data_IF_735910303318
#
_entry.id   IF_735910303318
#
_cell.length_a   1.000
_cell.length_b   1.000
_cell.length_c   1.000
_cell.angle_alpha   90.00
_cell.angle_beta   90.00
_cell.angle_gamma   90.00
#
_symmetry.space_group_name_H-M   'P 1'
#
loop_
_entity.id
_entity.type
_entity.pdbx_description
1 polymer ?
#
# COMPACT_ATOMS: atom_id res chain seq x y z
N UNK A 1 -25.99 10.70 -44.24
CA UNK A 1 -24.70 10.41 -43.88
C UNK A 1 -25.04 9.37 -42.94
N UNK A 2 -24.92 8.06 -42.88
CA UNK A 2 -24.78 6.95 -42.86
C UNK A 2 -24.50 6.79 -41.38
N UNK A 3 -25.04 6.55 -40.06
CA UNK A 3 -24.93 5.93 -38.65
C UNK A 3 -24.13 4.54 -39.07
N UNK A 4 -23.56 4.57 -38.79
CA UNK A 4 -23.03 3.60 -38.92
C UNK A 4 -22.58 2.58 -37.56
N UNK A 5 -23.94 1.92 -37.28
CA UNK A 5 -24.15 0.80 -36.20
C UNK A 5 -22.59 -0.10 -36.24
N UNK A 6 -22.00 0.09 -35.35
CA UNK A 6 -20.81 -0.47 -34.57
C UNK A 6 -21.88 -1.30 -33.86
N UNK A 7 -22.50 -2.46 -33.96
CA UNK A 7 -22.91 -3.61 -33.48
C UNK A 7 -21.75 -4.24 -32.78
N UNK A 8 -21.28 -4.15 -31.48
CA UNK A 8 -19.96 -4.72 -31.13
C UNK A 8 -20.59 -6.39 -30.39
N UNK A 9 -20.50 -7.22 -31.29
CA UNK A 9 -21.32 -9.04 -30.93
C UNK A 9 -20.07 -8.94 -28.97
N UNK A 10 -21.43 -8.66 -28.16
CA UNK A 10 -21.45 -8.48 -26.70
C UNK A 10 -20.75 -10.62 -26.93
N UNK A 11 -19.61 -11.14 -27.20
CA UNK A 11 -19.05 -12.50 -26.60
C UNK A 11 -20.10 -12.59 -25.28
N UNK A 12 -20.60 -13.69 -25.27
CA UNK A 12 -21.03 -14.28 -23.73
C UNK A 12 -20.00 -15.05 -23.26
N UNK A 13 -19.30 -14.57 -22.43
CA UNK A 13 -17.31 -14.90 -22.60
C UNK A 13 -18.06 -15.56 -20.94
N UNK A 14 -18.33 -17.05 -20.95
CA UNK A 14 -18.26 -17.26 -19.67
C UNK A 14 -16.48 -17.79 -18.70
N UNK A 15 -16.72 -16.55 -18.44
CA UNK A 15 -15.48 -16.61 -17.45
C UNK A 15 -15.47 -17.41 -16.27
N UNK A 16 -15.34 -18.83 -16.56
CA UNK A 16 -15.02 -19.14 -14.88
C UNK A 16 -13.71 -19.32 -14.42
N UNK A 17 -13.36 -17.82 -14.02
CA UNK A 17 -12.21 -17.09 -12.98
C UNK A 17 -12.23 -18.16 -12.03
N UNK A 18 -11.06 -18.29 -11.69
CA UNK A 18 -10.41 -19.23 -10.63
C UNK A 18 -9.08 -18.74 -10.38
N UNK A 19 -9.02 -17.35 -10.78
CA UNK A 19 -7.56 -16.72 -10.51
C UNK A 19 -7.66 -15.72 -9.36
N UNK A 20 -6.89 -15.77 -8.20
CA UNK A 20 -6.73 -15.06 -7.49
C UNK A 20 -6.80 -13.77 -7.90
N UNK A 21 -7.75 -13.05 -8.40
CA UNK A 21 -7.98 -11.25 -8.08
C UNK A 21 -7.62 -10.60 -6.53
N UNK A 22 -7.06 -9.80 -7.18
CA UNK A 22 -5.99 -8.58 -6.20
C UNK A 22 -7.25 -7.19 -5.44
N UNK A 23 -8.42 -7.43 -7.19
CA UNK A 23 -9.50 -6.63 -6.37
C UNK A 23 -10.67 -7.54 -6.09
N UNK A 24 -11.40 -8.10 -4.64
CA UNK A 24 -12.21 -8.55 -3.73
C UNK A 24 -13.84 -8.02 -5.21
N UNK A 25 -13.93 -9.01 -5.80
CA UNK A 25 -15.32 -8.63 -6.08
C UNK A 25 -16.73 -7.97 -4.97
N UNK A 26 -16.35 -8.83 -3.99
CA UNK A 26 -17.00 -8.01 -2.83
C UNK A 26 -17.05 -6.67 -2.49
N UNK A 27 -15.36 -6.62 -2.28
CA UNK A 27 -15.46 -5.27 -2.17
C UNK A 27 -15.72 -3.85 -3.28
N UNK A 28 -15.81 -4.44 -4.94
CA UNK A 28 -16.05 -3.78 -5.75
C UNK A 28 -18.24 -3.94 -5.49
N UNK A 29 -18.62 -4.81 -4.94
CA UNK A 29 -19.96 -4.87 -5.22
C UNK A 29 -20.29 -3.60 -3.80
N UNK A 30 -19.28 -3.95 -2.81
CA UNK A 30 -19.93 -2.96 -1.73
C UNK A 30 -19.55 -1.37 -2.24
N UNK A 31 -18.76 -0.99 -2.95
CA UNK A 31 -18.31 0.38 -3.68
C UNK A 31 -19.87 0.32 -4.63
N UNK A 32 -20.76 -0.59 -4.93
CA UNK A 32 -22.11 -0.20 -5.73
C UNK A 32 -21.57 -0.59 -7.14
N UNK A 33 -20.54 -1.89 -7.24
CA UNK A 33 -20.76 -1.46 -9.20
C UNK A 33 -20.97 -3.16 -9.58
N UNK A 34 -22.07 -2.76 -10.75
CA UNK A 34 -22.63 -3.94 -10.69
C UNK A 34 -21.63 -4.95 -12.09
N UNK A 35 -22.24 -5.93 -11.91
CA UNK A 35 -21.18 -6.94 -12.60
C UNK A 35 -20.47 -6.70 -13.94
N UNK A 36 -21.31 -5.93 -14.90
CA UNK A 36 -20.56 -5.43 -16.07
C UNK A 36 -19.02 -4.61 -15.65
N UNK A 37 -19.26 -3.39 -14.74
CA UNK A 37 -18.41 -3.24 -14.41
C UNK A 37 -17.28 -3.68 -13.59
N UNK A 38 -17.42 -4.68 -12.87
CA UNK A 38 -16.35 -5.66 -12.48
C UNK A 38 -15.44 -6.43 -13.55
N UNK A 39 -16.62 -7.17 -14.60
CA UNK A 39 -15.82 -7.48 -15.55
C UNK A 39 -15.21 -6.44 -16.25
N UNK A 40 -15.46 -5.45 -16.45
CA UNK A 40 -13.92 -3.89 -16.98
C UNK A 40 -13.31 -3.91 -16.32
N UNK A 41 -13.12 -3.97 -15.20
CA UNK A 41 -12.13 -3.54 -14.14
C UNK A 41 -10.61 -5.11 -14.84
N UNK A 42 -11.09 -6.12 -14.60
CA UNK A 42 -10.66 -7.54 -14.91
C UNK A 42 -10.11 -7.11 -16.58
N UNK A 43 -10.77 -6.67 -17.15
CA UNK A 43 -10.09 -6.69 -18.62
C UNK A 43 -9.23 -5.39 -18.78
N UNK A 44 -9.45 -4.07 -18.55
CA UNK A 44 -8.87 -2.89 -18.13
C UNK A 44 -7.30 -3.20 -17.28
N UNK A 45 -7.18 -4.53 -16.44
CA UNK A 45 -5.86 -4.34 -15.58
C UNK A 45 -4.90 -5.36 -16.69
N UNK A 46 -5.74 -6.46 -17.63
CA UNK A 46 -5.52 -7.37 -18.29
C UNK A 46 -4.35 -6.31 -19.33
N UNK A 47 -4.98 -5.43 -20.08
CA UNK A 47 -4.82 -4.51 -20.73
C UNK A 47 -3.27 -3.64 -20.54
N UNK A 48 -2.92 -3.13 -19.21
CA UNK A 48 -2.37 -2.58 -18.44
C UNK A 48 -1.20 -3.44 -17.88
N UNK A 49 -1.52 -4.52 -18.21
CA UNK A 49 -0.47 -5.63 -17.84
C UNK A 49 0.27 -5.26 -19.38
N UNK A 50 -0.05 -5.76 -20.32
CA UNK A 50 0.04 -5.53 -21.31
C UNK A 50 0.73 -4.23 -21.78
N UNK A 51 0.59 -3.14 -20.98
CA UNK A 51 0.96 -1.81 -21.42
C UNK A 51 -0.02 -0.84 -21.99
N UNK A 52 -1.04 -1.27 -22.23
CA UNK A 52 -1.94 -0.42 -23.27
C UNK A 52 -2.89 0.03 -22.35
N UNK A 53 -2.53 1.39 -21.37
CA UNK A 53 -3.27 2.28 -20.88
C UNK A 53 -4.86 2.62 -21.19
N UNK A 54 -4.33 3.24 -22.33
CA UNK A 54 -5.32 3.93 -22.70
C UNK A 54 -6.55 3.13 -23.35
N UNK A 55 -6.60 1.72 -24.01
CA UNK A 55 -7.55 0.99 -24.33
C UNK A 55 -7.73 0.75 -22.85
N UNK A 56 -7.33 0.36 -21.77
CA UNK A 56 -7.86 0.27 -20.46
C UNK A 56 -8.63 1.39 -20.24
N UNK A 57 -8.13 2.19 -20.17
CA UNK A 57 -9.22 3.80 -19.86
C UNK A 57 -10.35 3.60 -20.69
N UNK A 58 -10.33 3.00 -21.87
CA UNK A 58 -11.57 3.17 -22.73
C UNK A 58 -12.76 2.27 -22.71
N UNK A 59 -12.06 1.05 -22.16
CA UNK A 59 -12.86 -0.18 -21.48
C UNK A 59 -14.05 0.25 -20.37
N UNK A 60 -12.78 1.02 -19.11
CA UNK A 60 -13.96 1.47 -18.32
C UNK A 60 -14.50 2.88 -18.24
N UNK A 61 -14.25 3.74 -18.96
CA UNK A 61 -15.40 4.82 -19.48
C UNK A 61 -16.36 3.51 -20.31
N UNK A 62 -16.36 3.19 -20.92
CA UNK A 62 -17.42 2.22 -21.81
C UNK A 62 -18.27 1.76 -20.68
N UNK A 63 -17.57 1.01 -19.80
CA UNK A 63 -18.55 0.22 -18.70
C UNK A 63 -19.00 1.55 -17.79
N UNK A 64 -19.29 2.52 -18.06
CA UNK A 64 -19.88 3.52 -17.74
C UNK A 64 -19.10 4.26 -16.16
N UNK A 65 -17.91 3.58 -16.05
CA UNK A 65 -16.69 3.65 -14.69
C UNK A 65 -16.17 5.03 -15.26
N UNK A 66 -16.74 5.98 -14.28
CA UNK A 66 -16.35 7.25 -14.88
C UNK A 66 -15.86 8.11 -13.54
N UNK A 67 -15.51 9.31 -13.42
CA UNK A 67 -14.53 9.81 -12.33
C UNK A 67 -15.06 9.52 -10.71
N UNK A 68 -16.44 9.48 -10.70
CA UNK A 68 -17.56 10.18 -9.31
C UNK A 68 -17.51 8.41 -9.04
N UNK A 69 -17.65 7.07 -9.54
CA UNK A 69 -17.31 5.77 -9.69
C UNK A 69 -16.14 5.88 -9.18
N UNK A 70 -15.08 6.33 -9.66
CA UNK A 70 -13.89 5.86 -9.46
C UNK A 70 -13.55 6.43 -8.24
N UNK A 71 -14.14 7.43 -7.70
CA UNK A 71 -14.02 8.33 -6.33
C UNK A 71 -14.68 7.39 -5.26
N UNK A 72 -15.91 7.17 -5.58
CA UNK A 72 -16.97 6.36 -4.60
C UNK A 72 -15.97 5.27 -4.49
N UNK A 73 -15.35 4.90 -5.10
CA UNK A 73 -14.45 3.00 -5.25
C UNK A 73 -13.45 3.69 -3.79
N UNK A 74 -12.50 4.85 -4.49
CA UNK A 74 -11.62 4.71 -3.31
C UNK A 74 -11.77 5.60 -2.32
N UNK A 75 -13.24 5.71 -1.80
CA UNK A 75 -13.69 6.06 -0.72
C UNK A 75 -14.25 4.76 0.01
N UNK A 76 -14.40 3.73 -0.51
CA UNK A 76 -15.14 2.16 -0.04
C UNK A 76 -13.07 1.69 0.29
N UNK A 77 -12.75 1.95 -0.71
CA UNK A 77 -11.14 1.34 -0.14
C UNK A 77 -10.87 1.62 1.02
N UNK A 78 -10.57 3.36 1.03
CA UNK A 78 -9.90 4.38 2.33
C UNK A 78 -10.61 3.52 3.25
N UNK A 79 -12.16 3.19 3.10
CA UNK A 79 -12.50 3.11 3.96
C UNK A 79 -12.21 1.81 5.29
N UNK A 80 -12.16 0.90 4.44
CA UNK A 80 -12.05 -0.77 4.97
C UNK A 80 -10.67 -0.47 5.15
N UNK A 81 -9.74 0.10 4.38
CA UNK A 81 -8.25 -0.16 4.82
C UNK A 81 -8.10 1.01 6.39
N UNK A 82 -8.62 2.10 6.61
CA UNK A 82 -9.19 2.31 8.05
C UNK A 82 -9.74 1.43 9.21
N UNK A 83 -10.67 0.86 8.57
CA UNK A 83 -10.88 -0.18 9.33
C UNK A 83 -10.33 -1.24 9.48
N UNK A 84 -9.33 -2.32 8.92
CA UNK A 84 -8.08 -2.58 9.14
C UNK A 84 -6.94 -2.38 10.24
N UNK A 85 -6.58 -0.93 9.76
CA UNK A 85 -5.91 -0.16 10.67
C UNK A 85 -6.33 -0.07 11.55
N UNK A 86 -7.72 0.63 12.47
CA UNK A 86 -8.14 0.77 13.54
C UNK A 86 -8.18 -0.79 14.56
N UNK A 87 -8.69 -2.01 13.76
CA UNK A 87 -8.47 -3.15 14.55
C UNK A 87 -6.85 -3.62 14.57
N UNK A 88 -5.97 -2.93 14.07
CA UNK A 88 -4.55 -3.50 14.19
C UNK A 88 -4.42 -2.61 15.80
N UNK A 89 -4.64 -1.14 15.30
CA UNK A 89 -4.15 -0.40 16.60
C UNK A 89 -4.76 -0.92 17.31
N UNK A 90 -5.65 -1.22 18.15
CA UNK A 90 -6.84 -1.90 18.98
C UNK A 90 -6.02 -3.29 19.57
N UNK A 91 -5.62 -3.61 18.75
CA UNK A 91 -5.31 -5.50 18.99
C UNK A 91 -6.42 -6.08 18.63
N UNK A 92 -7.51 -5.71 17.88
CA UNK A 92 -8.62 -6.49 18.04
C UNK A 92 -8.81 -7.40 16.40
N UNK A 93 -8.78 -8.84 17.28
CA UNK A 93 -8.52 -10.08 15.91
C UNK A 93 -10.44 -9.86 15.55
N UNK A 94 -11.05 -9.86 15.74
CA UNK A 94 -12.39 -10.04 15.52
C UNK A 94 -13.04 -8.95 14.32
N UNK A 95 -12.43 -8.04 14.64
CA UNK A 95 -12.70 -6.79 14.06
C UNK A 95 -11.89 -6.50 12.68
N UNK A 96 -10.52 -7.14 12.84
CA UNK A 96 -9.90 -7.36 11.84
C UNK A 96 -10.26 -8.46 10.98
N UNK A 97 -10.61 -9.64 11.07
CA UNK A 97 -11.48 -10.54 10.48
C UNK A 97 -12.46 -10.16 9.63
N UNK A 98 -13.23 -8.85 9.86
CA UNK A 98 -14.52 -8.89 9.52
C UNK A 98 -14.08 -7.89 8.45
N UNK A 99 -12.86 -6.74 8.88
CA UNK A 99 -12.45 -5.86 7.90
C UNK A 99 -11.32 -6.43 6.81
N UNK A 100 -11.15 -7.82 6.79
CA UNK A 100 -10.54 -8.68 5.64
C UNK A 100 -11.18 -9.69 5.03
N UNK A 101 -12.40 -9.78 5.58
CA UNK A 101 -13.31 -10.09 4.95
C UNK A 101 -13.41 -10.27 3.20
N UNK A 102 -13.42 -11.88 2.86
CA UNK A 102 -13.10 -11.94 1.11
C UNK A 102 -12.12 -11.40 0.44
N UNK A 103 -10.65 -10.52 1.45
CA UNK A 103 -9.73 -10.51 0.57
C UNK A 103 -8.75 -11.60 0.98
N UNK A 104 -7.70 -11.35 -0.31
CA UNK A 104 -6.43 -11.98 0.24
C UNK A 104 -5.78 -12.52 1.50
N UNK A 105 -5.96 -11.40 2.26
CA UNK A 105 -5.23 -11.14 3.24
C UNK A 105 -5.96 -12.22 4.36
N UNK A 106 -7.13 -12.68 4.18
CA UNK A 106 -8.50 -13.39 5.07
C UNK A 106 -7.89 -14.91 5.26
N UNK A 107 -7.25 -14.60 3.59
CA UNK A 107 -6.94 -16.76 3.43
C UNK A 107 -5.10 -16.66 4.35
N UNK A 108 -4.29 -15.38 4.66
CA UNK A 108 -3.01 -15.50 4.92
C UNK A 108 -3.23 -15.81 6.50
N UNK A 109 -4.04 -14.88 7.04
CA UNK A 109 -4.31 -14.47 8.30
C UNK A 109 -5.41 -15.28 8.51
N UNK A 110 -5.32 -16.15 9.23
CA UNK A 110 -6.61 -16.67 9.20
C UNK A 110 -6.37 -17.43 11.20
N UNK A 111 -5.46 -17.10 12.00
CA UNK A 111 -5.17 -17.11 13.14
C UNK A 111 -4.88 -16.15 14.02
N UNK A 112 -5.52 -16.26 15.59
CA UNK A 112 -4.55 -15.03 16.61
C UNK A 112 -3.27 -15.02 16.62
N UNK A 113 -2.45 -15.92 15.83
CA UNK A 113 -0.96 -16.24 16.42
C UNK A 113 -0.74 -15.10 15.04
N UNK A 114 -0.95 -15.72 13.73
CA UNK A 114 -0.58 -15.00 12.67
C UNK A 114 -1.01 -13.24 12.58
N UNK A 115 -2.30 -12.95 13.36
CA UNK A 115 -2.52 -11.66 13.60
C UNK A 115 -1.63 -10.88 14.76
N UNK A 116 -1.34 -11.28 15.52
CA UNK A 116 -0.49 -10.57 16.03
C UNK A 116 1.21 -10.37 15.36
N UNK A 117 1.60 -11.40 15.08
CA UNK A 117 2.39 -11.07 14.05
C UNK A 117 2.14 -9.62 13.19
N UNK A 118 1.33 -9.82 12.70
CA UNK A 118 0.90 -8.50 12.14
C UNK A 118 1.12 -7.89 12.34
N UNK A 119 0.44 -7.28 13.66
CA UNK A 119 0.24 -6.45 14.61
C UNK A 119 1.34 -5.96 15.04
N UNK A 120 2.91 -6.83 15.32
CA UNK A 120 4.17 -6.66 15.72
C UNK A 120 4.45 -6.18 14.50
N UNK A 121 4.49 -6.49 13.60
CA UNK A 121 5.24 -5.91 12.09
C UNK A 121 4.32 -4.67 11.52
N UNK A 122 3.24 -3.78 11.70
CA UNK A 122 2.55 -3.35 12.03
C UNK A 122 3.54 -1.67 12.73
N UNK A 123 3.23 -2.05 14.11
CA UNK A 123 3.84 -1.56 15.11
C UNK A 123 5.55 -1.43 14.61
N UNK A 124 6.38 -2.28 13.95
CA UNK A 124 7.61 -2.15 13.66
C UNK A 124 7.89 -1.03 12.44
N UNK A 125 6.90 -1.06 11.89
CA UNK A 125 6.88 -0.09 10.30
C UNK A 125 6.72 1.42 11.01
N UNK A 126 5.81 1.54 12.00
CA UNK A 126 5.07 2.42 12.41
C UNK A 126 6.13 3.39 13.11
N UNK A 127 7.47 2.76 13.83
CA UNK A 127 8.33 3.11 14.41
C UNK A 127 9.66 3.07 13.14
N UNK A 128 9.57 3.12 12.44
CA UNK A 128 10.21 3.59 11.03
C UNK A 128 11.02 1.63 10.93
N UNK A 129 10.74 1.04 11.79
CA UNK A 129 11.94 -0.66 11.35
C UNK A 129 11.72 -1.18 10.37
N UNK A 130 11.40 -1.01 9.17
CA UNK A 130 10.53 -1.78 7.96
C UNK A 130 11.23 -2.68 6.99
N UNK A 131 12.56 -3.11 7.99
CA UNK A 131 13.06 -4.27 7.22
C UNK A 131 12.61 -5.34 8.08
N UNK A 132 12.64 -5.01 9.66
CA UNK A 132 12.06 -6.28 10.21
C UNK A 132 10.95 -5.88 10.40
N UNK A 133 10.00 -5.50 10.26
CA UNK A 133 8.48 -5.81 9.24
C UNK A 133 8.56 -6.09 7.92
N UNK A 134 9.43 -6.35 7.23
CA UNK A 134 9.19 -6.62 5.55
C UNK A 134 9.59 -8.12 6.28
N UNK A 135 10.24 -8.78 7.50
CA UNK A 135 10.65 -9.91 7.89
C UNK A 135 9.54 -10.61 8.11
N UNK A 136 8.94 -10.63 8.74
CA UNK A 136 7.29 -11.03 9.38
C UNK A 136 6.30 -11.23 8.29
N UNK A 137 6.23 -9.55 7.57
CA UNK A 137 5.57 -10.27 6.48
C UNK A 137 5.65 -10.99 5.47
N UNK A 138 7.39 -11.12 5.67
CA UNK A 138 7.40 -12.54 4.62
C UNK A 138 7.87 -13.99 4.80
N UNK A 139 7.40 -14.06 6.00
CA UNK A 139 7.42 -14.84 7.42
C UNK A 139 5.47 -15.61 6.94
N UNK A 140 5.09 -14.53 6.67
CA UNK A 140 3.06 -14.58 6.68
C UNK A 140 3.30 -14.85 5.33
N UNK A 141 3.87 -15.07 4.30
CA UNK A 141 3.91 -14.82 3.04
C UNK A 141 2.97 -14.19 2.07
N UNK A 142 3.14 -12.60 2.81
CA UNK A 142 2.23 -11.25 2.84
C UNK A 142 3.77 -10.72 1.95
N UNK A 143 3.51 -10.88 0.66
CA UNK A 143 4.26 -9.93 -0.38
C UNK A 143 4.32 -8.20 -0.26
N UNK A 144 5.02 -7.88 0.22
CA UNK A 144 5.49 -6.56 0.36
C UNK A 144 5.44 -5.85 -1.44
N UNK A 145 4.69 -4.32 -1.66
CA UNK A 145 4.51 -3.57 -2.33
C UNK A 145 5.81 -3.44 -3.69
N UNK A 146 7.34 -4.00 -2.99
CA UNK A 146 8.45 -3.83 -3.40
C UNK A 146 8.90 -4.72 -4.00
N UNK A 147 8.48 -5.61 -4.42
CA UNK A 147 9.04 -7.07 -4.88
C UNK A 147 8.73 -6.68 -7.10
N UNK A 148 7.99 -5.68 -7.72
CA UNK A 148 7.66 -4.96 -8.79
C UNK A 148 8.81 -4.09 -9.25
N UNK A 149 9.00 -4.90 -10.84
CA UNK A 149 10.10 -4.36 -11.71
C UNK A 149 9.90 -2.93 -12.41
N UNK A 150 9.34 -2.05 -10.99
CA UNK A 150 9.05 -0.44 -11.59
C UNK A 150 9.39 0.15 -10.05
N UNK A 151 10.95 0.16 -9.48
CA UNK A 151 11.69 0.26 -8.63
C UNK A 151 12.51 1.65 -8.95
N UNK A 152 12.12 1.80 -10.18
CA UNK A 152 13.02 3.03 -10.70
C UNK A 152 12.84 4.00 -9.81
N UNK A 153 14.13 4.85 -9.26
CA UNK A 153 13.97 5.76 -8.38
C UNK A 153 13.57 5.89 -6.90
N UNK A 154 14.16 5.15 -5.94
CA UNK A 154 14.30 5.22 -4.93
C UNK A 154 15.49 4.74 -4.30
N UNK A 155 16.83 5.26 -3.93
CA UNK A 155 17.94 5.61 -3.13
C UNK A 155 18.88 4.28 -3.45
N UNK A 156 19.89 4.42 -4.49
CA UNK A 156 20.89 3.47 -4.40
C UNK A 156 21.57 3.24 -2.51
N UNK A 157 22.04 2.49 -1.83
CA UNK A 157 22.02 2.34 -0.61
C UNK A 157 22.71 3.57 0.43
N UNK A 158 22.44 4.91 0.32
CA UNK A 158 22.86 5.88 0.91
C UNK A 158 22.23 5.13 2.27
N UNK A 159 23.24 4.90 2.85
CA UNK A 159 22.97 5.12 4.96
C UNK A 159 22.61 6.01 5.06
N UNK A 160 21.45 6.79 6.39
CA UNK A 160 20.58 7.68 6.38
C UNK A 160 21.97 8.53 6.54
N UNK A 161 21.41 10.08 6.71
CA UNK A 161 22.24 11.24 6.40
C UNK A 161 22.81 11.48 7.01
N UNK A 162 22.32 10.69 8.52
CA UNK A 162 23.01 10.66 9.99
C UNK A 162 24.20 9.71 9.81
N UNK A 163 24.34 8.75 9.66
CA UNK A 163 24.76 7.68 9.41
C UNK A 163 26.07 7.79 9.16
N UNK A 164 26.27 8.59 7.48
CA UNK A 164 27.19 9.19 7.06
C UNK A 164 28.48 10.04 7.64
N UNK A 165 28.09 10.30 8.87
CA UNK A 165 28.44 11.38 9.72
C UNK A 165 29.50 10.84 10.74
N UNK A 166 29.15 9.32 11.02
CA UNK A 166 29.49 8.73 12.18
C UNK A 166 30.82 7.62 11.20
N UNK A 167 31.80 7.43 12.44
CA UNK A 167 32.76 6.83 11.87
C UNK A 167 32.37 5.05 12.37
N UNK A 168 33.07 4.31 11.25
CA UNK A 168 32.85 2.98 11.00
C UNK A 168 32.39 1.99 12.09
N UNK A 169 33.21 2.57 13.53
CA UNK A 169 33.09 2.01 14.98
C UNK A 169 31.74 2.08 15.51
N UNK A 170 31.65 3.48 15.14
CA UNK A 170 30.29 4.29 15.44
C UNK A 170 28.92 3.48 14.86
N UNK A 171 29.09 3.38 14.10
CA UNK A 171 28.21 2.71 13.14
C UNK A 171 27.77 1.23 13.88
N UNK A 172 28.71 0.50 13.97
CA UNK A 172 28.98 -0.94 14.71
C UNK A 172 28.28 -0.78 15.93
N UNK A 173 28.13 -0.05 16.60
CA UNK A 173 27.71 0.06 17.83
C UNK A 173 26.25 0.50 17.92
N UNK A 174 25.81 1.28 17.06
CA UNK A 174 24.41 1.85 16.82
C UNK A 174 23.77 0.44 15.99
N UNK A 175 24.50 0.00 15.07
CA UNK A 175 23.99 -1.16 14.25
C UNK A 175 23.62 -2.43 15.35
N UNK A 176 24.60 -3.13 16.40
CA UNK A 176 24.47 -3.70 17.60
C UNK A 176 22.70 -2.85 18.58
N UNK A 177 23.02 -1.94 18.74
CA UNK A 177 21.42 -1.63 19.16
C UNK A 177 20.52 -1.77 18.78
N UNK A 178 20.32 -1.66 17.15
CA UNK A 178 19.33 -1.95 16.56
C UNK A 178 19.24 -3.05 16.20
N UNK A 179 20.14 -4.35 16.45
CA UNK A 179 19.79 -5.78 16.58
C UNK A 179 19.65 -6.09 17.57
N UNK A 180 19.82 -5.83 18.53
CA UNK A 180 19.39 -5.63 20.06
C UNK A 180 18.09 -4.97 20.18
N UNK A 181 16.83 -4.39 19.40
CA UNK A 181 15.73 -3.36 19.99
C UNK A 181 16.24 -2.68 20.63
N UNK A 182 17.28 -2.38 21.04
CA UNK A 182 17.14 -0.93 22.46
C UNK A 182 17.32 0.16 21.69
N UNK A 183 16.20 1.01 21.23
CA UNK A 183 15.72 1.90 20.55
C UNK A 183 16.22 3.66 21.44
N UNK A 184 16.37 2.99 23.07
CA UNK A 184 16.81 3.83 23.48
C UNK A 184 18.26 4.27 23.50
N UNK A 185 19.03 3.35 23.86
CA UNK A 185 20.44 2.80 23.38
C UNK A 185 20.85 3.63 22.17
N UNK A 186 19.89 3.00 21.10
CA UNK A 186 20.62 3.98 20.00
C UNK A 186 20.28 5.44 20.09
N UNK A 187 19.16 6.28 20.28
CA UNK A 187 18.88 7.22 20.97
C UNK A 187 20.02 8.12 22.09
N UNK A 188 20.45 7.12 22.87
CA UNK A 188 21.56 8.18 23.51
C UNK A 188 23.26 7.77 22.66
N UNK A 189 23.26 6.71 22.08
CA UNK A 189 24.57 6.42 21.32
C UNK A 189 24.70 8.18 20.38
N UNK A 190 23.03 8.29 19.51
CA UNK A 190 23.44 9.31 18.58
C UNK A 190 23.37 10.83 19.17
N UNK A 191 23.05 10.67 20.27
CA UNK A 191 22.92 12.19 20.81
C UNK A 191 24.46 12.27 22.05
N UNK A 192 25.09 11.13 21.94
CA UNK A 192 26.52 11.12 22.43
C UNK A 192 27.71 11.33 21.41
N UNK A 193 27.04 10.97 20.33
CA UNK A 193 28.30 11.33 18.76
C UNK A 193 27.91 12.92 18.16
N UNK A 194 26.64 13.61 19.03
CA UNK A 194 26.42 15.20 18.80
C UNK A 194 25.44 15.43 17.34
N UNK A 195 24.89 14.19 17.50
CA UNK A 195 23.76 14.08 16.49
C UNK A 195 22.57 13.83 17.39
N UNK A 196 21.77 15.17 17.10
CA UNK A 196 20.31 15.83 17.62
C UNK A 196 19.42 15.06 16.64
N UNK A 197 18.63 13.75 17.62
CA UNK A 197 17.31 13.55 16.63
C UNK A 197 16.46 14.82 17.39
N UNK A 198 15.70 15.06 16.18
CA UNK A 198 14.78 16.44 16.66
C UNK A 198 13.66 15.35 17.71
N UNK A 199 13.55 15.95 18.93
CA UNK A 199 12.23 15.58 19.60
C UNK A 199 11.30 15.62 18.95
N UNK A 200 10.78 14.15 19.52
CA UNK A 200 9.33 13.94 18.85
C UNK A 200 8.19 15.14 18.72
N UNK A 201 8.34 16.15 17.71
CA UNK A 201 7.15 16.49 17.70
C UNK A 201 5.93 15.85 17.91
N UNK A 202 5.03 16.03 18.86
CA UNK A 202 3.82 15.95 19.13
C UNK A 202 3.01 16.12 17.86
N UNK A 203 3.05 15.14 16.91
CA UNK A 203 2.23 15.43 15.84
C UNK A 203 2.91 15.54 13.99
N UNK A 204 4.16 15.32 14.27
CA UNK A 204 4.45 14.84 12.51
C UNK A 204 5.26 13.77 12.45
N UNK A 205 5.40 12.67 11.87
CA UNK A 205 5.88 11.58 11.93
C UNK A 205 7.01 12.16 10.59
N UNK A 206 7.77 11.38 9.96
CA UNK A 206 8.51 11.38 8.74
C UNK A 206 7.77 11.22 7.89
N UNK A 207 7.28 12.42 7.40
CA UNK A 207 6.31 12.36 6.04
C UNK A 207 7.33 12.92 5.32
N UNK A 208 7.71 12.41 4.06
CA UNK A 208 8.23 12.64 2.80
C UNK A 208 6.93 12.93 2.03
N UNK A 209 6.91 14.34 1.84
CA UNK A 209 5.96 15.36 1.03
C UNK A 209 5.60 16.55 1.26
N UNK A 210 6.32 17.64 0.72
CA UNK A 210 5.35 18.75 0.12
C UNK A 210 6.65 19.69 -0.91
N UNK A 211 6.55 19.41 -1.90
CA UNK A 211 7.18 20.40 -3.32
C UNK A 211 6.19 20.27 -4.39
N UNK A 212 4.91 20.64 -3.90
CA UNK A 212 4.04 21.44 -5.00
C UNK A 212 4.14 22.45 -4.86
N UNK A 213 4.69 23.10 -5.16
CA UNK A 213 4.64 24.69 -5.56
C UNK A 213 3.90 24.85 -6.95
N UNK A 214 2.47 25.05 -6.56
CA UNK A 214 1.55 25.46 -7.67
C UNK A 214 1.98 27.16 -7.46
N UNK A 215 2.92 27.21 -8.48
CA UNK A 215 2.98 28.87 -8.71
C UNK A 215 1.75 28.81 -9.14
N UNK A 216 0.77 29.82 -8.79
CA UNK A 216 -0.39 30.91 -9.30
C UNK A 216 0.61 31.86 -9.90
N UNK A 217 0.35 31.53 -11.26
CA UNK A 217 0.51 32.85 -12.21
C UNK A 217 -1.09 33.15 -12.37
N UNK A 218 -1.17 34.34 -11.91
CA UNK A 218 -1.56 35.26 -11.89
C UNK A 218 -1.08 36.56 -12.56
N UNK A 219 -0.92 36.96 -13.98
CA UNK A 219 -0.16 38.10 -14.08
C UNK A 219 -1.67 38.33 -14.74
N UNK A 220 -2.44 39.47 -14.82
CA UNK A 220 -2.93 40.70 -15.27
C UNK A 220 -3.57 40.84 -16.92
#
# INVERSE_FOLDING_TARGET
MNLRSVLIPVAAFAVTVTGASAFNSDLLQKAGLKDEQISAFEEAKKLREAGDSDAARDVLEEAGIDGDVMERLRDTMHGEHEAVKTAVENNDYDAFLKAIEGSPLADIINTKEEFASFVEAHNLMKNGDREAAKEIFDELGIKGPRDGEHGGRMGDGKEPPFLSQLTDAQKTEIKAAFEARNHDKVKELLTSYGIELPEKAEGRGFGFGRGMDREDDDQD
#
